data_IF_259010382072
#
_entry.id   IF_259010382072
#
_cell.length_a   1.000
_cell.length_b   1.000
_cell.length_c   1.000
_cell.angle_alpha   90.00
_cell.angle_beta   90.00
_cell.angle_gamma   90.00
#
_symmetry.space_group_name_H-M   'P 1'
#
loop_
_entity.id
_entity.type
_entity.pdbx_description
1 polymer ?
#
# COMPACT_ATOMS: atom_id res chain seq x y z
N UNK A 1 -37.32 -23.27 -59.63
CA UNK A 1 -36.42 -23.41 -58.47
C UNK A 1 -35.14 -22.56 -57.94
N UNK A 2 -35.58 -21.87 -56.51
CA UNK A 2 -34.66 -20.83 -56.48
C UNK A 2 -33.74 -21.04 -55.20
N UNK A 3 -32.78 -20.92 -55.74
CA UNK A 3 -31.46 -21.97 -54.28
C UNK A 3 -31.50 -20.38 -53.30
N UNK A 4 -31.75 -20.60 -52.10
CA UNK A 4 -31.69 -19.73 -51.01
C UNK A 4 -29.58 -20.45 -50.66
N UNK A 5 -29.16 -19.03 -50.79
CA UNK A 5 -27.86 -18.73 -50.03
C UNK A 5 -27.89 -18.61 -48.67
N UNK A 6 -27.44 -19.69 -47.72
CA UNK A 6 -27.62 -19.43 -46.10
C UNK A 6 -25.79 -18.99 -45.83
N UNK A 7 -26.51 -17.61 -45.56
CA UNK A 7 -24.39 -16.99 -45.57
C UNK A 7 -24.46 -17.35 -43.93
N UNK A 8 -23.77 -18.08 -43.06
CA UNK A 8 -23.28 -18.02 -41.87
C UNK A 8 -21.86 -17.14 -41.64
N UNK A 9 -22.57 -15.76 -40.84
CA UNK A 9 -21.57 -15.04 -40.42
C UNK A 9 -21.32 -15.74 -38.78
N UNK A 10 -19.89 -15.89 -39.18
CA UNK A 10 -19.64 -16.61 -37.31
C UNK A 10 -18.98 -15.23 -37.32
N UNK A 11 -19.49 -14.62 -35.69
CA UNK A 11 -18.90 -13.32 -34.91
C UNK A 11 -18.11 -14.63 -34.61
N UNK A 12 -16.57 -13.78 -34.34
CA UNK A 12 -15.28 -14.48 -33.51
C UNK A 12 -15.49 -13.63 -32.72
N UNK A 13 -16.15 -13.53 -31.42
CA UNK A 13 -16.05 -12.89 -30.43
C UNK A 13 -14.37 -12.71 -29.72
N UNK A 14 -13.55 -11.49 -29.85
CA UNK A 14 -12.40 -12.10 -29.20
C UNK A 14 -12.69 -11.70 -27.98
N UNK A 15 -12.52 -12.65 -27.51
CA UNK A 15 -12.44 -12.55 -25.63
C UNK A 15 -11.19 -11.79 -25.27
N UNK A 16 -10.64 -10.68 -25.07
CA UNK A 16 -9.50 -9.59 -24.52
C UNK A 16 -9.52 -10.62 -23.16
N UNK A 17 -9.06 -11.50 -22.72
CA UNK A 17 -8.58 -12.02 -21.46
C UNK A 17 -7.60 -10.74 -21.22
N UNK A 18 -7.89 -9.97 -19.94
CA UNK A 18 -6.95 -9.71 -19.29
C UNK A 18 -6.47 -10.03 -18.38
N UNK A 19 -5.26 -10.82 -18.93
CA UNK A 19 -3.96 -11.34 -18.08
C UNK A 19 -3.60 -10.17 -17.05
N UNK A 20 -3.96 -10.62 -15.69
CA UNK A 20 -3.36 -10.02 -14.54
C UNK A 20 -2.21 -9.76 -14.85
N UNK A 21 -2.23 -7.85 -14.69
CA UNK A 21 -0.25 -7.78 -14.69
C UNK A 21 0.63 -8.66 -13.68
N UNK A 22 1.65 -9.36 -14.33
CA UNK A 22 2.56 -10.21 -13.53
C UNK A 22 3.24 -8.66 -13.01
N UNK A 23 3.68 -8.66 -11.73
CA UNK A 23 4.83 -7.56 -11.09
C UNK A 23 6.14 -8.17 -11.43
N UNK A 24 7.11 -7.93 -11.86
CA UNK A 24 8.62 -8.12 -11.68
C UNK A 24 9.64 -7.41 -11.39
N UNK A 25 10.93 -7.57 -11.14
CA UNK A 25 11.74 -7.18 -11.16
C UNK A 25 12.29 -6.09 -12.72
N UNK A 26 12.48 -5.25 -13.27
CA UNK A 26 13.27 -4.86 -14.66
C UNK A 26 14.48 -5.66 -14.44
N UNK A 27 14.78 -5.47 -16.01
CA UNK A 27 15.88 -6.37 -16.77
C UNK A 27 16.95 -4.94 -16.20
N UNK A 28 17.35 -4.35 -15.31
CA UNK A 28 18.15 -3.67 -14.24
C UNK A 28 17.72 -4.12 -12.73
N UNK A 29 17.23 -5.06 -12.31
CA UNK A 29 16.91 -5.88 -11.11
C UNK A 29 16.23 -4.91 -10.23
N UNK A 30 15.91 -3.75 -10.75
CA UNK A 30 15.18 -3.03 -10.02
C UNK A 30 13.46 -3.16 -9.84
N UNK A 31 12.72 -2.73 -8.79
CA UNK A 31 11.15 -2.54 -8.94
C UNK A 31 10.94 -1.65 -7.67
N UNK A 32 10.12 -0.81 -8.46
CA UNK A 32 9.59 0.87 -8.06
C UNK A 32 8.39 0.81 -7.26
N UNK A 33 8.18 1.13 -6.26
CA UNK A 33 7.08 1.49 -5.74
C UNK A 33 6.85 2.93 -5.19
N UNK A 34 5.58 3.46 -5.49
CA UNK A 34 4.92 4.84 -4.87
C UNK A 34 3.76 4.84 -4.09
N UNK A 35 4.49 5.15 -2.52
CA UNK A 35 2.71 4.96 -2.02
C UNK A 35 2.33 6.28 -1.63
N UNK A 36 0.94 5.84 -1.90
CA UNK A 36 -0.13 7.77 -1.80
C UNK A 36 -0.52 6.93 -0.40
N UNK A 37 -0.78 8.08 -0.09
CA UNK A 37 -1.67 7.87 1.11
C UNK A 37 -2.48 9.03 1.62
N UNK A 38 -3.54 8.80 2.44
CA UNK A 38 -4.36 9.93 3.11
C UNK A 38 -5.02 11.70 1.87
N UNK A 39 -4.98 10.69 0.81
CA UNK A 39 -5.35 11.68 -0.15
C UNK A 39 -6.54 12.58 0.11
N UNK A 40 -7.54 11.74 0.54
CA UNK A 40 -8.80 12.70 1.46
C UNK A 40 -9.38 13.78 0.25
N UNK A 41 -9.56 13.17 -1.16
CA UNK A 41 -9.90 13.93 -2.12
C UNK A 41 -11.92 13.98 -2.09
N UNK A 42 -12.10 15.02 -2.42
CA UNK A 42 -13.53 15.61 -2.13
C UNK A 42 -14.01 15.84 -3.75
N UNK A 43 -14.88 15.61 -4.37
CA UNK A 43 -15.17 15.53 -5.69
C UNK A 43 -15.77 16.96 -5.88
N UNK A 44 -15.21 17.86 -6.97
CA UNK A 44 -15.53 18.89 -6.81
C UNK A 44 -15.26 20.24 -6.01
N UNK A 45 -14.40 19.58 -5.08
CA UNK A 45 -13.70 20.81 -4.14
C UNK A 45 -12.12 21.27 -4.61
N UNK A 46 -11.89 22.12 -4.66
CA UNK A 46 -10.80 23.60 -5.30
C UNK A 46 -9.66 22.64 -4.18
N UNK A 47 -9.72 22.41 -3.21
CA UNK A 47 -8.85 21.84 -2.02
C UNK A 47 -8.08 20.88 -2.51
N UNK A 48 -9.08 19.52 -3.03
CA UNK A 48 -8.57 18.36 -3.71
C UNK A 48 -8.01 18.56 -4.84
N UNK A 49 -7.74 19.52 -5.89
CA UNK A 49 -6.91 19.89 -7.09
C UNK A 49 -5.68 19.92 -6.63
N UNK A 50 -4.79 20.23 -5.73
CA UNK A 50 -3.44 20.06 -5.89
C UNK A 50 -3.12 18.27 -5.24
N UNK A 51 -4.18 17.55 -4.46
CA UNK A 51 -3.71 16.23 -4.73
C UNK A 51 -3.47 15.53 -5.79
N UNK A 52 -4.34 15.61 -6.73
CA UNK A 52 -4.50 15.30 -8.09
C UNK A 52 -3.21 16.19 -8.59
N UNK A 53 -2.54 17.33 -8.70
CA UNK A 53 -1.74 17.70 -9.02
C UNK A 53 -0.14 17.00 -8.79
N UNK A 54 -0.18 16.53 -7.55
CA UNK A 54 0.78 15.70 -6.34
C UNK A 54 1.52 14.69 -7.17
N UNK A 55 0.12 13.89 -7.49
CA UNK A 55 0.03 12.59 -7.68
C UNK A 55 0.77 12.40 -9.20
N UNK A 56 0.01 13.25 -9.84
CA UNK A 56 0.48 13.79 -11.70
C UNK A 56 2.24 14.08 -11.34
N UNK A 57 2.33 15.26 -10.28
CA UNK A 57 4.06 15.19 -10.59
C UNK A 57 4.99 14.04 -10.10
N UNK A 58 4.30 13.47 -9.16
CA UNK A 58 5.04 12.32 -8.57
C UNK A 58 5.40 10.92 -10.02
N UNK A 59 4.17 10.77 -10.20
CA UNK A 59 4.16 9.48 -11.53
C UNK A 59 5.17 9.77 -12.41
N UNK A 60 4.84 11.24 -12.73
CA UNK A 60 6.22 11.80 -13.87
C UNK A 60 7.43 12.00 -13.67
N UNK A 61 7.91 12.02 -12.67
CA UNK A 61 9.03 12.19 -11.91
C UNK A 61 9.64 10.84 -11.12
N UNK A 62 8.68 10.09 -11.03
CA UNK A 62 9.77 8.48 -10.27
C UNK A 62 8.94 7.48 -11.32
N UNK A 63 8.27 7.32 -12.28
CA UNK A 63 8.05 6.30 -13.12
C UNK A 63 7.86 4.96 -12.43
N UNK A 64 6.87 4.83 -11.54
CA UNK A 64 6.80 3.35 -10.62
C UNK A 64 6.43 2.04 -11.39
N UNK A 65 7.02 0.93 -11.19
CA UNK A 65 6.41 -0.06 -11.82
C UNK A 65 5.32 -0.76 -10.76
N UNK A 66 5.05 -0.40 -9.86
CA UNK A 66 3.88 -0.25 -9.01
C UNK A 66 3.37 0.86 -8.00
N UNK A 67 1.84 1.20 -8.04
CA UNK A 67 1.73 2.15 -7.10
C UNK A 67 0.39 1.65 -6.07
N UNK A 68 0.73 2.10 -4.73
CA UNK A 68 -0.06 1.26 -3.56
C UNK A 68 -0.50 2.51 -2.82
N UNK A 69 -1.63 2.79 -2.92
CA UNK A 69 -2.72 3.80 -1.96
C UNK A 69 -2.96 3.27 -0.50
N UNK A 70 -2.14 3.60 0.46
CA UNK A 70 -2.80 3.02 2.12
C UNK A 70 -3.66 3.77 2.45
N UNK A 71 -4.84 3.96 2.09
CA UNK A 71 -5.59 4.30 2.31
C UNK A 71 -6.74 5.85 2.32
N UNK A 72 -7.92 5.93 2.69
CA UNK A 72 -8.17 7.26 2.80
C UNK A 72 -7.94 7.94 1.51
N UNK A 73 -8.56 7.47 0.59
CA UNK A 73 -8.42 7.96 -1.01
C UNK A 73 -9.41 8.92 -1.18
N UNK A 74 -10.42 9.00 0.02
CA UNK A 74 -11.45 9.62 -0.80
C UNK A 74 -12.13 10.69 0.46
N UNK A 75 -12.80 11.92 0.92
CA UNK A 75 -13.22 12.28 2.22
C UNK A 75 -14.16 13.18 1.74
N UNK A 76 -15.37 12.98 0.74
CA UNK A 76 -16.45 13.00 0.24
C UNK A 76 -17.06 12.63 -1.00
N UNK A 77 -18.80 12.89 -1.05
CA UNK A 77 -19.32 12.65 -1.77
C UNK A 77 -19.69 13.50 -2.85
N UNK A 78 -19.62 12.73 -4.13
CA UNK A 78 -19.71 11.20 -4.20
C UNK A 78 -18.55 10.08 -4.54
N UNK A 79 -18.79 9.48 -3.30
CA UNK A 79 -17.95 8.28 -3.03
C UNK A 79 -17.38 7.64 -4.80
N UNK A 80 -17.75 7.13 -5.68
CA UNK A 80 -17.52 6.51 -6.56
C UNK A 80 -16.98 7.42 -8.12
N UNK A 81 -17.32 8.68 -7.96
CA UNK A 81 -16.80 9.69 -8.74
C UNK A 81 -15.63 9.94 -8.38
N UNK A 82 -15.22 10.24 -6.63
CA UNK A 82 -13.64 10.50 -6.27
C UNK A 82 -13.22 9.61 -6.14
N UNK A 83 -13.44 8.36 -5.86
CA UNK A 83 -12.78 7.12 -6.10
C UNK A 83 -12.04 7.05 -7.67
N UNK A 84 -12.68 7.14 -8.44
CA UNK A 84 -11.99 6.77 -9.79
C UNK A 84 -11.62 8.24 -10.12
N UNK A 85 -11.88 9.40 -9.61
CA UNK A 85 -11.05 10.29 -10.60
C UNK A 85 -9.51 10.25 -9.54
N UNK A 86 -9.83 9.56 -8.60
CA UNK A 86 -7.86 9.70 -8.06
C UNK A 86 -7.42 8.42 -8.55
N UNK A 87 -7.69 7.32 -8.82
CA UNK A 87 -6.91 6.03 -8.96
C UNK A 87 -7.09 6.18 -10.58
N UNK A 88 -7.84 6.75 -11.62
CA UNK A 88 -7.43 6.83 -13.04
C UNK A 88 -6.53 8.31 -12.94
N UNK A 89 -5.68 8.80 -12.42
CA UNK A 89 -4.58 9.21 -12.50
C UNK A 89 -3.29 8.92 -12.57
N UNK A 90 -3.40 7.34 -12.18
CA UNK A 90 -2.56 6.20 -12.48
C UNK A 90 -3.04 5.21 -13.38
N UNK A 91 -4.18 4.74 -13.47
CA UNK A 91 -4.74 3.99 -14.52
C UNK A 91 -4.77 4.17 -15.87
N UNK A 92 -4.91 5.36 -16.22
CA UNK A 92 -4.63 6.19 -17.60
C UNK A 92 -3.15 6.06 -18.21
N UNK A 93 -2.33 6.05 -17.17
CA UNK A 93 -0.93 6.12 -17.83
C UNK A 93 -0.72 4.63 -17.63
N UNK A 94 -1.16 3.69 -17.85
CA UNK A 94 -1.01 1.95 -17.52
C UNK A 94 0.07 1.92 -16.53
N UNK A 95 0.04 2.25 -15.60
CA UNK A 95 0.62 1.81 -14.15
C UNK A 95 -0.36 0.91 -13.42
N UNK A 96 0.59 -0.54 -12.66
CA UNK A 96 0.00 -1.31 -12.11
C UNK A 96 -0.36 -0.22 -10.73
N UNK A 97 -1.74 -0.86 -10.22
CA UNK A 97 -1.66 -0.34 -9.01
C UNK A 97 -3.12 -1.02 -7.78
N UNK A 98 -2.72 -0.81 -6.60
CA UNK A 98 -3.46 -1.57 -5.59
C UNK A 98 -3.68 -0.57 -4.24
N UNK A 99 -4.96 -0.95 -3.77
CA UNK A 99 -5.46 -0.27 -3.04
C UNK A 99 -5.45 -1.06 -1.63
N UNK A 100 -5.55 -0.52 -0.02
CA UNK A 100 -6.09 -0.64 1.06
C UNK A 100 -6.82 0.15 1.56
N UNK A 101 -7.82 0.21 2.06
CA UNK A 101 -8.73 0.64 3.00
C UNK A 101 -8.54 1.70 4.20
N UNK A 102 -9.06 3.18 4.33
CA UNK A 102 -8.67 4.02 5.21
C UNK A 102 -9.34 3.94 6.42
N UNK A 103 -9.78 4.42 7.21
CA UNK A 103 -10.95 5.01 8.32
C UNK A 103 -12.13 5.79 7.49
N UNK A 104 -11.62 6.66 6.97
CA UNK A 104 -12.57 7.20 6.31
C UNK A 104 -13.16 7.18 4.92
N UNK A 105 -12.37 6.15 4.16
CA UNK A 105 -13.19 5.75 2.72
C UNK A 105 -14.79 5.22 2.42
N UNK A 106 -14.97 4.63 3.83
CA UNK A 106 -16.88 4.05 3.92
C UNK A 106 -17.76 5.12 4.90
N UNK A 107 -17.10 5.95 5.10
CA UNK A 107 -18.02 7.27 5.78
C UNK A 107 -19.14 8.08 4.30
N UNK A 108 -18.59 7.92 3.21
CA UNK A 108 -18.97 8.65 2.05
C UNK A 108 -20.04 8.00 1.49
N UNK A 109 -20.70 7.12 2.37
CA UNK A 109 -21.89 6.60 1.81
C UNK A 109 -22.26 5.37 1.08
N UNK A 110 -20.68 4.90 0.72
CA UNK A 110 -20.52 3.23 0.07
C UNK A 110 -20.04 2.45 1.16
N UNK A 111 -20.14 1.29 1.44
CA UNK A 111 -19.57 0.55 1.99
C UNK A 111 -17.50 -0.09 1.01
N UNK A 112 -17.14 -0.36 2.18
CA UNK A 112 -16.08 -0.99 1.46
C UNK A 112 -16.07 -1.97 0.65
N UNK A 113 -16.90 -2.86 0.22
CA UNK A 113 -17.53 -3.94 -0.51
C UNK A 113 -17.98 -3.42 -1.80
N UNK A 114 -18.66 -2.07 -1.54
CA UNK A 114 -19.27 -1.15 -2.64
C UNK A 114 -17.78 -0.84 -3.75
N UNK A 115 -17.24 -0.32 -2.91
CA UNK A 115 -15.75 0.43 -2.72
C UNK A 115 -14.77 -0.43 -3.99
N UNK A 116 -15.14 -1.90 -2.80
CA UNK A 116 -13.98 -2.53 -4.39
C UNK A 116 -14.52 -2.76 -4.96
N UNK A 117 -15.99 -3.09 -5.47
CA UNK A 117 -16.35 -3.74 -6.23
C UNK A 117 -15.95 -2.06 -7.56
N UNK A 118 -16.24 -0.67 -7.30
CA UNK A 118 -15.86 -0.27 -8.07
C UNK A 118 -14.39 0.02 -8.39
N UNK A 119 -13.57 -0.29 -7.62
CA UNK A 119 -12.30 -0.43 -7.86
C UNK A 119 -11.57 -1.78 -8.84
N UNK A 120 -12.86 -2.97 -8.78
CA UNK A 120 -12.48 -4.03 -9.15
C UNK A 120 -12.78 -3.78 -10.99
N UNK A 121 -13.56 -2.38 -11.59
CA UNK A 121 -14.21 -2.62 -13.01
C UNK A 121 -12.75 -1.03 -13.07
N UNK A 122 -11.62 -0.58 -12.66
CA UNK A 122 -10.83 0.32 -13.21
C UNK A 122 -9.71 -0.78 -13.82
N UNK A 123 -9.04 -0.26 -15.12
CA UNK A 123 -8.16 -1.19 -15.73
C UNK A 123 -6.47 -0.60 -14.71
N UNK A 124 -6.15 -1.95 -15.09
CA UNK A 124 -4.34 -1.97 -14.36
C UNK A 124 -4.10 -2.03 -12.70
N UNK A 125 -6.07 -2.44 -12.29
CA UNK A 125 -5.91 -2.72 -10.37
C UNK A 125 -5.75 -3.91 -9.99
N UNK A 126 -5.17 -4.07 -9.62
CA UNK A 126 -4.04 -5.27 -8.68
C UNK A 126 -4.84 -5.54 -7.22
N UNK A 127 -5.62 -4.89 -7.21
CA UNK A 127 -6.58 -5.04 -5.26
C UNK A 127 -7.57 -6.02 -5.49
N UNK A 128 -7.15 -6.73 -4.63
CA UNK A 128 -8.16 -7.93 -4.35
C UNK A 128 -8.51 -8.02 -2.83
N UNK A 129 -9.33 -9.36 -2.53
CA UNK A 129 -9.82 -9.56 -1.59
C UNK A 129 -9.61 -11.11 -1.23
N UNK A 130 -9.39 -11.65 -0.04
CA UNK A 130 -9.63 -12.65 0.61
C UNK A 130 -10.74 -13.48 1.51
N UNK A 131 -11.70 -14.36 0.68
CA UNK A 131 -12.72 -14.58 1.35
C UNK A 131 -12.59 -15.36 2.99
N UNK A 132 -12.85 -14.79 3.93
CA UNK A 132 -13.55 -15.96 5.13
C UNK A 132 -12.54 -15.33 6.32
N UNK A 133 -11.77 -14.60 5.94
CA UNK A 133 -11.28 -13.32 6.79
C UNK A 133 -11.44 -11.80 7.22
N UNK A 134 -11.62 -11.24 8.15
CA UNK A 134 -11.97 -10.38 8.62
C UNK A 134 -11.41 -8.51 7.62
N UNK A 135 -12.25 -7.91 7.44
CA UNK A 135 -11.82 -7.17 6.19
C UNK A 135 -11.95 -6.76 4.87
N UNK A 136 -12.38 -5.93 4.21
CA UNK A 136 -11.79 -6.13 2.58
C UNK A 136 -10.72 -6.32 1.87
N UNK A 137 -9.88 -5.96 2.38
CA UNK A 137 -8.24 -5.74 1.18
C UNK A 137 -7.20 -6.44 1.68
N UNK A 138 -7.45 -7.37 1.65
CA UNK A 138 -6.61 -8.71 2.42
C UNK A 138 -6.06 -9.33 1.35
N UNK A 139 -4.95 -9.12 0.57
CA UNK A 139 -4.37 -9.75 -0.46
C UNK A 139 -2.81 -9.78 -0.48
N UNK A 140 -2.43 -10.74 -1.69
CA UNK A 140 -0.75 -10.87 -1.36
C UNK A 140 -0.42 -10.27 -2.74
N UNK A 141 0.50 -9.90 -3.17
CA UNK A 141 0.84 -9.65 -4.65
C UNK A 141 2.27 -9.75 -4.59
N UNK A 142 2.99 -10.89 -5.17
CA UNK A 142 4.35 -10.98 -5.46
C UNK A 142 5.08 -10.50 -6.37
N UNK A 143 6.19 -10.55 -6.05
CA UNK A 143 7.17 -9.01 -7.50
C UNK A 143 8.10 -10.48 -7.80
N UNK A 144 7.77 -10.79 -9.24
CA UNK A 144 8.80 -12.20 -10.30
C UNK A 144 9.96 -11.56 -10.10
N UNK A 145 11.52 -12.53 -9.94
CA UNK A 145 12.64 -12.36 -10.39
C UNK A 145 12.40 -11.28 -11.80
N UNK A 146 13.69 -11.02 -12.32
CA UNK A 146 13.64 -10.01 -13.32
C UNK A 146 13.57 -11.61 -14.85
N UNK A 147 13.87 -12.58 -14.70
CA UNK A 147 13.76 -13.75 -15.36
C UNK A 147 12.23 -14.13 -15.42
N UNK A 148 11.55 -13.70 -14.33
CA UNK A 148 10.04 -14.44 -14.32
C UNK A 148 10.26 -15.74 -13.49
N UNK A 149 11.17 -16.45 -13.07
CA UNK A 149 11.19 -17.64 -12.92
C UNK A 149 10.96 -18.08 -11.16
N UNK A 150 11.15 -16.96 -10.55
CA UNK A 150 10.47 -17.52 -9.12
C UNK A 150 9.55 -15.79 -8.37
N UNK A 151 9.05 -16.13 -7.36
CA UNK A 151 9.34 -15.39 -6.62
C UNK A 151 10.40 -14.30 -6.12
N UNK A 152 10.63 -13.22 -5.82
CA UNK A 152 11.60 -12.28 -5.36
C UNK A 152 11.08 -11.42 -4.41
N UNK A 153 9.95 -10.87 -4.27
CA UNK A 153 9.55 -10.07 -3.41
C UNK A 153 8.01 -10.62 -2.91
N UNK A 154 7.99 -10.61 -1.62
CA UNK A 154 6.14 -10.53 -1.39
C UNK A 154 5.72 -9.48 -0.69
N UNK A 155 4.47 -8.87 -1.38
CA UNK A 155 3.67 -7.64 -0.51
C UNK A 155 2.70 -8.07 -0.10
N UNK A 156 2.08 -8.19 1.02
CA UNK A 156 1.18 -8.07 1.74
C UNK A 156 0.44 -6.74 2.35
N UNK A 157 -0.71 -7.28 1.81
CA UNK A 157 -1.51 -5.64 1.92
C UNK A 157 -3.17 -6.52 2.70
N UNK A 158 -2.90 -5.71 3.96
CA UNK A 158 -3.92 -6.04 4.79
C UNK A 158 -5.09 -4.93 5.17
N UNK A 159 -6.31 -5.06 5.71
CA UNK A 159 -7.38 -3.95 5.29
C UNK A 159 -6.73 -4.00 7.22
N UNK A 160 -6.65 -2.41 7.77
CA UNK A 160 -6.32 -2.05 9.30
C UNK A 160 -8.04 -1.59 9.70
N UNK A 161 -9.18 -2.05 8.92
CA UNK A 161 -10.04 -1.52 9.79
C UNK A 161 -10.29 -0.27 9.86
N UNK A 162 -11.32 0.25 10.56
CA UNK A 162 -11.85 1.88 11.19
C UNK A 162 -11.62 1.84 12.74
N UNK A 163 -12.92 2.05 13.31
CA UNK A 163 -12.94 2.30 14.75
C UNK A 163 -13.02 0.84 15.46
N UNK A 164 -12.70 0.84 16.73
CA UNK A 164 -13.02 -0.07 17.32
C UNK A 164 -14.56 -0.37 17.41
N UNK A 165 -14.78 -1.80 17.64
CA UNK A 165 -16.27 -2.02 17.87
C UNK A 165 -16.23 -2.96 19.53
N UNK A 166 -15.13 -3.01 20.04
CA UNK A 166 -15.42 -3.51 21.56
C UNK A 166 -15.84 -2.46 22.10
N UNK A 167 -16.55 -3.00 23.53
CA UNK A 167 -17.58 -2.23 24.64
C UNK A 167 -16.33 -1.87 25.44
N UNK A 168 -15.97 -0.14 25.73
CA UNK A 168 -15.28 0.45 26.47
C UNK A 168 -13.61 0.47 25.75
N UNK A 169 -13.44 -0.02 24.56
CA UNK A 169 -12.81 0.27 24.43
C UNK A 169 -12.75 1.74 22.80
N UNK A 170 -12.25 2.84 23.19
CA UNK A 170 -12.59 3.54 22.14
C UNK A 170 -11.17 3.42 21.07
N UNK A 171 -11.31 4.73 19.53
CA UNK A 171 -9.62 4.58 19.30
C UNK A 171 -10.25 3.66 17.75
N UNK A 172 -9.24 3.53 17.29
CA UNK A 172 -8.84 2.72 16.10
C UNK A 172 -9.01 1.34 16.30
N UNK A 173 -9.61 0.67 15.53
CA UNK A 173 -9.63 -1.08 15.14
C UNK A 173 -8.06 -1.65 15.04
N UNK A 174 -8.11 -2.82 15.31
CA UNK A 174 -7.14 -3.69 15.23
C UNK A 174 -6.88 -4.56 13.98
N UNK A 175 -5.35 -5.03 13.79
CA UNK A 175 -5.63 -6.21 12.63
C UNK A 175 -6.06 -7.56 13.62
N UNK A 176 -7.09 -8.00 13.01
CA UNK A 176 -7.91 -9.06 13.76
C UNK A 176 -7.04 -10.34 13.68
N UNK A 177 -7.23 -11.51 14.40
CA UNK A 177 -6.22 -12.32 15.00
C UNK A 177 -6.49 -13.43 13.35
N UNK A 178 -7.19 -13.34 12.73
CA UNK A 178 -7.69 -14.30 11.32
C UNK A 178 -7.08 -14.19 10.50
N UNK A 179 -6.40 -12.75 10.59
CA UNK A 179 -6.03 -11.67 9.81
C UNK A 179 -4.47 -12.06 9.98
N UNK A 180 -3.82 -12.01 10.99
CA UNK A 180 -2.69 -12.72 11.20
C UNK A 180 -2.45 -13.92 11.51
N UNK A 181 -3.27 -14.86 11.29
CA UNK A 181 -3.40 -16.32 11.04
C UNK A 181 -3.00 -16.28 9.34
N UNK A 182 -3.72 -15.91 8.60
CA UNK A 182 -3.97 -16.08 7.00
C UNK A 182 -2.42 -15.01 6.77
N UNK A 183 -1.76 -14.14 7.38
CA UNK A 183 -0.31 -13.81 6.83
C UNK A 183 0.51 -14.87 7.25
N UNK A 184 0.62 -15.84 8.64
CA UNK A 184 1.14 -16.39 8.81
C UNK A 184 1.21 -17.62 8.11
N UNK A 185 0.05 -18.27 7.88
CA UNK A 185 0.08 -19.51 6.84
C UNK A 185 0.40 -19.16 5.38
N UNK A 186 0.31 -18.16 5.02
CA UNK A 186 1.02 -17.92 4.18
C UNK A 186 2.54 -17.45 3.45
N UNK A 187 3.22 -16.60 4.76
CA UNK A 187 4.56 -16.59 5.03
C UNK A 187 5.28 -18.42 5.10
N UNK A 188 4.76 -19.11 5.70
CA UNK A 188 5.30 -20.82 5.64
C UNK A 188 4.85 -20.89 4.31
N UNK A 189 4.19 -20.48 3.58
CA UNK A 189 3.86 -21.31 2.31
C UNK A 189 5.08 -20.89 1.45
N UNK A 190 4.89 -19.53 1.14
CA UNK A 190 5.96 -18.75 0.32
C UNK A 190 7.93 -19.11 1.10
N UNK A 191 7.85 -19.50 2.41
CA UNK A 191 8.80 -19.74 2.95
C UNK A 191 9.36 -21.75 2.23
N UNK A 192 8.46 -22.26 2.66
CA UNK A 192 8.26 -23.74 2.13
C UNK A 192 8.74 -23.97 0.98
N UNK A 193 7.95 -23.17 -0.06
CA UNK A 193 8.20 -23.31 -1.61
C UNK A 193 9.61 -22.57 -1.96
N UNK A 194 10.22 -21.73 -1.27
CA UNK A 194 11.54 -21.32 -1.07
C UNK A 194 12.42 -21.85 -0.76
N UNK A 195 12.76 -23.36 -0.83
CA UNK A 195 13.24 -24.33 -0.04
C UNK A 195 13.71 -23.66 1.50
N UNK A 196 12.48 -23.48 2.10
CA UNK A 196 12.45 -23.34 3.89
C UNK A 196 13.38 -22.13 4.21
N UNK A 197 13.78 -20.99 2.81
CA UNK A 197 14.25 -19.30 3.37
C UNK A 197 12.90 -18.96 2.96
N UNK A 198 12.86 -17.90 4.30
CA UNK A 198 11.79 -16.96 3.78
C UNK A 198 12.00 -15.83 2.52
N UNK A 199 11.22 -15.50 1.88
CA UNK A 199 11.35 -14.32 1.02
C UNK A 199 11.26 -13.07 1.42
N UNK A 200 11.90 -12.35 1.41
CA UNK A 200 11.80 -10.99 1.54
C UNK A 200 10.60 -10.13 1.05
N UNK A 201 9.66 -9.24 2.18
CA UNK A 201 8.90 -9.11 2.28
C UNK A 201 8.50 -7.41 2.59
N UNK A 202 7.31 -7.20 1.78
CA UNK A 202 7.18 -5.83 2.41
C UNK A 202 5.21 -5.49 2.88
N UNK A 203 4.62 -5.09 4.23
CA UNK A 203 3.48 -5.13 4.39
C UNK A 203 2.90 -3.38 4.46
N UNK A 204 1.88 -3.37 3.87
CA UNK A 204 0.76 -2.56 3.57
C UNK A 204 -0.28 -1.98 4.08
N UNK A 205 -0.70 -1.08 5.19
CA UNK A 205 -2.26 -1.03 5.68
C UNK A 205 -2.22 0.66 6.05
N UNK A 206 -3.08 0.62 6.36
CA UNK A 206 -3.51 2.59 7.02
C UNK A 206 -3.14 2.88 7.78
N UNK A 207 -3.64 2.45 9.07
CA UNK A 207 -3.55 2.35 10.85
C UNK A 207 -2.32 1.82 11.29
N UNK A 208 -1.47 2.66 11.87
CA UNK A 208 -0.30 2.32 12.36
C UNK A 208 -0.21 1.06 13.45
N UNK A 209 0.33 0.57 13.31
CA UNK A 209 0.50 -0.82 14.90
C UNK A 209 1.35 0.03 16.30
N UNK A 210 1.02 -0.54 17.21
CA UNK A 210 1.56 0.26 18.67
C UNK A 210 2.72 0.35 18.73
N UNK A 211 3.64 -0.30 18.11
CA UNK A 211 4.81 -0.75 17.76
C UNK A 211 5.83 0.64 17.47
N UNK A 212 4.79 1.24 16.63
CA UNK A 212 5.09 2.85 15.85
C UNK A 212 5.47 3.69 17.08
N UNK A 213 4.50 4.05 18.04
CA UNK A 213 5.08 4.64 19.32
C UNK A 213 5.94 4.30 20.26
N UNK A 214 6.19 2.82 20.17
CA UNK A 214 7.71 2.31 21.15
C UNK A 214 8.59 2.74 20.45
N UNK A 215 8.67 2.41 19.30
CA UNK A 215 10.40 2.48 18.47
C UNK A 215 10.51 4.05 18.45
N UNK A 216 9.24 5.01 17.86
CA UNK A 216 9.81 6.20 17.81
C UNK A 216 9.77 7.17 19.39
N UNK A 217 9.90 6.44 20.57
CA UNK A 217 9.88 7.06 21.43
C UNK A 217 11.32 6.02 22.33
N UNK A 218 12.03 5.09 21.74
CA UNK A 218 13.07 5.09 22.13
C UNK A 218 14.38 5.63 21.83
N UNK A 219 14.91 5.55 22.94
CA UNK A 219 16.39 6.35 22.88
C UNK A 219 17.59 5.99 22.26
N UNK A 220 17.72 4.66 21.78
CA UNK A 220 18.25 4.31 20.42
C UNK A 220 17.73 3.91 19.67
N UNK A 221 16.64 4.82 19.16
CA UNK A 221 15.93 4.57 17.79
C UNK A 221 16.96 4.89 16.79
N UNK A 222 17.44 5.24 15.80
CA UNK A 222 17.82 5.98 14.63
C UNK A 222 16.62 6.12 13.66
N UNK A 223 16.29 7.17 13.86
CA UNK A 223 14.38 7.33 12.96
C UNK A 223 15.31 9.10 11.97
N UNK A 224 14.96 8.91 10.92
CA UNK A 224 14.74 9.73 10.06
C UNK A 224 13.47 10.46 9.32
N UNK A 225 12.88 11.31 9.41
CA UNK A 225 11.79 12.02 8.71
C UNK A 225 11.26 12.89 10.05
N UNK A 226 9.90 13.53 9.86
CA UNK A 226 9.12 13.75 10.50
C UNK A 226 8.21 13.42 11.53
N UNK A 227 8.44 13.45 12.42
CA UNK A 227 7.52 13.17 13.86
C UNK A 227 6.96 14.53 14.27
N UNK A 228 5.61 14.64 13.97
CA UNK A 228 4.69 15.96 15.00
C UNK A 228 3.71 15.55 15.56
N UNK A 229 3.28 14.21 15.79
CA UNK A 229 2.31 13.64 16.76
C UNK A 229 1.94 12.13 16.80
N UNK A 230 1.38 11.96 18.22
CA UNK A 230 1.50 10.32 18.57
C UNK A 230 1.07 9.63 17.37
N UNK A 231 1.79 8.83 17.13
CA UNK A 231 0.77 7.58 16.41
C UNK A 231 -1.04 7.02 16.76
N UNK A 232 -1.79 7.20 15.83
CA UNK A 232 -3.23 7.01 16.74
C UNK A 232 -3.64 5.66 16.37
N UNK A 233 -2.34 4.63 16.78
CA UNK A 233 -2.88 3.44 16.72
C UNK A 233 -3.77 2.80 17.67
N UNK A 234 -4.01 1.70 17.17
CA UNK A 234 -5.17 0.80 18.03
C UNK A 234 -4.73 0.39 19.70
N UNK A 235 -5.50 1.03 20.75
CA UNK A 235 -5.58 0.88 22.13
C UNK A 235 -5.20 -0.60 22.55
N UNK A 236 -5.13 -1.47 21.65
CA UNK A 236 -5.14 -2.89 21.77
C UNK A 236 -4.06 -3.21 20.60
N UNK A 237 -3.20 -4.46 21.43
CA UNK A 237 -1.98 -4.56 20.22
C UNK A 237 -2.64 -6.22 19.88
N UNK A 238 -2.99 -7.09 18.94
CA UNK A 238 -2.81 -8.29 18.24
C UNK A 238 -1.88 -8.91 18.21
N UNK A 239 -0.78 -8.52 18.54
CA UNK A 239 0.59 -9.33 17.79
C UNK A 239 0.74 -9.16 16.45
N UNK A 240 0.60 -8.36 15.44
CA UNK A 240 0.99 -8.65 14.03
C UNK A 240 1.88 -8.75 14.07
N UNK A 241 3.01 -7.55 15.02
CA UNK A 241 4.58 -7.20 14.72
C UNK A 241 5.39 -8.27 15.20
N UNK A 242 5.09 -9.12 16.22
CA UNK A 242 5.16 -10.40 16.59
C UNK A 242 5.22 -11.38 15.48
N UNK A 243 4.35 -11.74 14.89
CA UNK A 243 4.10 -12.50 14.07
C UNK A 243 4.75 -12.61 12.96
N UNK A 244 4.91 -11.10 12.54
CA UNK A 244 6.01 -11.00 11.01
C UNK A 244 7.38 -10.97 11.77
N UNK A 245 7.84 -11.19 13.34
CA UNK A 245 9.10 -10.98 13.66
C UNK A 245 9.10 -12.27 13.73
N UNK A 246 8.72 -13.31 13.83
CA UNK A 246 8.59 -14.69 14.35
C UNK A 246 8.73 -15.50 12.91
N UNK A 247 8.18 -14.98 11.88
CA UNK A 247 8.24 -16.11 10.20
C UNK A 247 9.47 -14.93 9.75
N UNK A 248 10.16 -13.79 10.09
CA UNK A 248 11.56 -13.29 9.81
C UNK A 248 11.39 -12.93 7.91
N UNK A 249 10.30 -12.85 7.34
CA UNK A 249 10.18 -12.66 6.05
C UNK A 249 10.03 -10.62 5.80
N UNK A 250 9.02 -10.26 6.91
CA UNK A 250 8.91 -8.65 6.51
C UNK A 250 9.64 -8.10 7.11
N UNK A 251 10.91 -6.95 6.08
CA UNK A 251 11.59 -6.15 6.27
C UNK A 251 11.04 -4.64 6.41
N UNK A 252 9.95 -4.33 5.98
CA UNK A 252 9.19 -3.00 6.11
C UNK A 252 7.76 -2.81 6.13
N UNK A 253 7.36 -2.39 7.16
CA UNK A 253 5.69 -2.15 7.19
C UNK A 253 5.45 -0.51 6.82
N UNK A 254 4.62 -0.41 5.79
CA UNK A 254 4.54 0.99 5.56
C UNK A 254 2.94 1.43 5.90
N UNK A 255 2.69 2.43 6.24
CA UNK A 255 1.64 2.90 6.64
C UNK A 255 0.88 4.22 6.33
N UNK A 256 0.01 4.69 6.57
CA UNK A 256 -0.65 6.05 6.63
C UNK A 256 -1.10 6.35 7.92
N UNK A 257 -2.31 7.39 7.58
CA UNK A 257 -3.76 7.88 8.95
C UNK A 257 -2.43 9.02 9.65
N UNK A 258 -1.47 9.20 9.96
CA UNK A 258 -0.60 10.20 11.08
C UNK A 258 -0.70 11.73 10.24
N UNK A 259 -1.09 12.31 10.00
CA UNK A 259 -0.93 13.16 8.44
C UNK A 259 0.40 14.22 8.61
N UNK A 260 0.39 14.45 10.05
CA UNK A 260 1.79 15.48 10.16
C UNK A 260 3.06 14.44 10.38
N UNK A 261 3.21 12.89 10.30
CA UNK A 261 3.62 12.11 10.46
C UNK A 261 4.66 11.46 8.86
N UNK A 262 6.14 11.84 8.29
CA UNK A 262 6.46 10.80 7.64
C UNK A 262 7.72 9.96 8.07
N UNK A 263 8.01 9.53 9.15
CA UNK A 263 8.82 9.59 9.72
C UNK A 263 9.11 7.84 9.67
N UNK A 264 10.32 7.24 9.43
CA UNK A 264 11.47 5.92 9.15
C UNK A 264 12.15 5.50 10.53
N UNK A 265 11.50 4.69 11.65
CA UNK A 265 12.42 4.17 12.36
C UNK A 265 12.46 2.66 12.03
N UNK A 266 13.63 2.33 12.30
CA UNK A 266 13.79 0.71 12.51
C UNK A 266 13.43 0.03 14.17
N UNK A 267 12.77 -0.62 14.01
CA UNK A 267 12.72 -1.30 15.16
C UNK A 267 12.34 -2.73 15.48
N UNK A 268 13.11 -3.38 15.89
CA UNK A 268 13.81 -4.68 16.15
C UNK A 268 14.04 -5.89 15.08
N UNK A 269 14.81 -4.55 14.07
CA UNK A 269 15.56 -4.87 12.78
C UNK A 269 14.45 -5.12 11.43
N UNK A 270 13.16 -4.40 11.39
CA UNK A 270 11.91 -4.04 11.00
C UNK A 270 11.62 -2.54 10.38
N UNK A 271 11.82 -1.97 9.45
CA UNK A 271 11.51 -0.89 9.12
C UNK A 271 9.87 -0.83 9.23
N UNK A 272 9.61 1.02 10.38
CA UNK A 272 8.70 1.19 10.83
C UNK A 272 8.23 2.42 9.59
N UNK A 273 7.69 2.40 8.95
CA UNK A 273 7.69 4.06 7.85
C UNK A 273 5.98 4.65 7.99
N UNK A 274 5.71 5.88 7.81
CA UNK A 274 4.57 6.45 7.45
C UNK A 274 4.94 7.14 6.11
N UNK A 275 3.53 6.47 4.69
CA UNK A 275 3.84 7.70 4.35
C UNK A 275 4.18 8.68 4.31
N UNK A 276 4.18 9.90 3.01
CA UNK A 276 4.07 11.21 3.13
C UNK A 276 2.32 11.68 2.73
N UNK A 277 1.60 12.17 3.49
CA UNK A 277 0.03 12.75 3.13
C UNK A 277 0.53 13.20 1.56
N UNK A 278 -0.41 12.65 0.86
CA UNK A 278 -0.23 13.23 -0.31
C UNK A 278 -1.77 14.45 -0.73
N UNK A 279 -2.45 14.41 0.17
CA UNK A 279 -3.61 15.02 0.18
C UNK A 279 -3.52 16.41 -0.13
N UNK A 280 -4.87 17.69 -0.50
CA UNK A 280 -4.59 18.92 -0.29
C UNK A 280 -5.13 19.72 0.53
N UNK A 281 -5.30 20.81 0.93
CA UNK A 281 -6.04 21.21 2.77
C UNK A 281 -7.66 20.94 2.89
N UNK A 282 -7.98 19.76 2.85
CA UNK A 282 -9.48 19.53 2.80
C UNK A 282 -9.36 18.94 4.14
N UNK A 283 -8.06 17.95 4.82
CA UNK A 283 -8.08 17.77 6.47
C UNK A 283 -6.62 18.63 6.92
N UNK A 284 -6.47 18.32 8.16
CA UNK A 284 -5.12 19.04 8.59
C UNK A 284 -3.90 18.33 8.41
N UNK A 285 -2.88 19.06 7.77
CA UNK A 285 -2.18 18.92 7.39
C UNK A 285 -0.85 19.92 7.61
N UNK A 286 0.53 19.97 7.89
CA UNK A 286 1.75 20.75 8.47
C UNK A 286 2.72 20.49 7.46
N UNK A 287 2.49 20.04 6.82
CA UNK A 287 3.68 19.01 6.08
C UNK A 287 3.63 19.20 4.53
N UNK A 288 4.80 19.82 3.71
CA UNK A 288 4.38 19.69 2.50
C UNK A 288 3.68 18.19 1.86
N UNK A 289 2.95 18.19 0.95
CA UNK A 289 2.02 17.46 0.59
C UNK A 289 3.26 16.15 -0.57
N UNK A 290 3.06 15.04 -0.80
CA UNK A 290 4.09 14.39 -0.98
C UNK A 290 3.33 12.68 -1.45
N UNK A 291 4.49 11.95 -1.47
CA UNK A 291 4.58 10.68 -1.65
C UNK A 291 5.98 9.82 -0.77
N UNK A 292 5.55 8.88 -0.37
CA UNK A 292 6.93 7.63 -0.18
C UNK A 292 7.12 6.68 -1.31
N UNK A 293 8.32 6.49 -1.35
CA UNK A 293 8.59 5.73 -2.66
C UNK A 293 9.98 4.86 -2.71
N UNK A 294 9.72 3.73 -2.53
CA UNK A 294 10.30 2.54 -2.16
C UNK A 294 11.02 1.82 -3.62
N UNK A 295 12.35 1.66 -3.38
CA UNK A 295 13.43 1.06 -4.63
C UNK A 295 13.35 -0.16 -4.42
N UNK A 296 13.29 -1.58 -4.25
CA UNK A 296 13.64 -2.55 -4.55
C UNK A 296 14.79 -2.98 -5.33
N UNK A 297 16.15 -3.88 -4.82
CA UNK A 297 17.32 -4.53 -5.61
C UNK A 297 16.68 -5.83 -5.78
N UNK A 298 16.71 -7.03 -6.74
CA UNK A 298 16.72 -8.02 -6.33
C UNK A 298 18.27 -8.69 -6.27
N UNK A 299 17.45 -9.43 -5.31
CA UNK A 299 18.76 -10.29 -4.35
C UNK A 299 19.69 -9.72 -3.49
N UNK A 300 19.37 -8.38 -3.29
CA UNK A 300 19.40 -7.81 -1.72
C UNK A 300 18.62 -7.81 -0.86
N UNK A 301 19.43 -7.32 0.42
CA UNK A 301 18.41 -7.21 1.70
C UNK A 301 18.16 -6.49 1.73
N UNK A 302 17.01 -5.88 1.77
CA UNK A 302 16.51 -4.45 2.56
C UNK A 302 16.65 -3.62 0.97
N UNK A 303 16.26 -2.37 1.23
CA UNK A 303 15.61 -1.62 0.00
C UNK A 303 16.35 -0.08 0.42
N UNK A 304 16.16 0.88 -0.40
CA UNK A 304 15.95 1.95 -0.78
C UNK A 304 14.84 2.69 -0.53
N UNK A 305 14.49 4.27 0.42
CA UNK A 305 12.84 4.85 0.87
C UNK A 305 13.71 6.50 0.99
N UNK A 306 12.76 7.29 0.17
CA UNK A 306 12.83 8.80 0.29
C UNK A 306 11.36 8.73 0.19
N UNK A 307 11.21 10.32 0.53
CA UNK A 307 9.77 11.25 0.20
C UNK A 307 10.16 12.10 -1.23
N UNK A 308 9.16 11.84 -2.04
CA UNK A 308 9.04 13.00 -2.78
C UNK A 308 7.99 14.04 -3.00
N UNK A 309 8.39 15.33 -2.90
CA UNK A 309 7.22 16.34 -3.08
C UNK A 309 7.83 17.61 -3.84
N UNK A 310 6.97 18.08 -4.34
CA UNK A 310 6.77 19.34 -5.53
C UNK A 310 8.46 19.78 -5.46
N UNK A 311 9.14 19.21 -6.85
CA UNK A 311 10.50 19.51 -6.93
C UNK A 311 11.19 19.20 -6.11
N UNK A 312 11.05 18.34 -4.61
CA UNK A 312 12.27 17.50 -3.69
C UNK A 312 12.04 16.20 -3.63
N UNK A 313 13.33 15.73 -3.45
CA UNK A 313 13.68 14.77 -2.74
C UNK A 313 14.01 14.80 -1.11
N UNK A 314 13.55 14.18 -0.32
CA UNK A 314 13.46 14.01 1.00
C UNK A 314 14.17 12.82 1.42
N UNK A 315 14.98 12.66 2.83
CA UNK A 315 14.83 11.37 3.76
C UNK A 315 15.59 10.03 2.94
N UNK A 316 16.31 10.60 1.42
CA UNK A 316 16.73 9.31 0.78
C UNK A 316 17.94 8.27 1.89
N UNK A 317 17.00 6.99 2.12
CA UNK A 317 17.97 6.08 3.29
C UNK A 317 17.60 4.79 2.56
N UNK A 318 18.90 3.99 2.58
CA UNK A 318 18.90 2.56 2.72
C UNK A 318 18.45 2.09 3.85
N UNK A 319 17.78 0.97 3.73
CA UNK A 319 17.73 0.12 4.81
C UNK A 319 18.13 -1.58 4.89
N UNK A 320 18.78 -2.08 5.54
CA UNK A 320 19.13 -1.48 6.65
C UNK A 320 20.27 -0.40 6.96
N UNK A 321 20.95 0.22 6.02
CA UNK A 321 22.53 0.42 6.33
C UNK A 321 21.96 1.67 6.93
N UNK A 322 21.68 2.81 6.77
CA UNK A 322 21.50 4.09 7.15
C UNK A 322 20.91 3.71 8.63
N UNK A 323 20.44 2.92 9.31
CA UNK A 323 19.44 2.79 10.78
C UNK A 323 20.83 2.00 11.56
N UNK A 324 21.57 1.12 11.18
CA UNK A 324 22.46 0.27 11.62
C UNK A 324 23.61 1.76 12.02
N UNK A 325 23.78 1.71 13.45
CA UNK A 325 24.98 2.58 14.38
C UNK A 325 26.13 2.16 13.78
N UNK A 326 27.09 2.88 13.55
CA UNK A 326 28.34 2.53 13.17
C UNK A 326 29.03 1.88 14.25
N UNK A 327 29.46 0.74 14.21
CA UNK A 327 30.07 -0.04 15.18
C UNK A 327 31.15 1.36 16.04
N UNK A 328 31.42 1.76 16.93
CA UNK A 328 32.68 2.76 17.44
C UNK A 328 33.15 1.13 17.61
#
# INVERSE_FOLDING_TARGET
>A
MKKLLFTLLLLIGIVFGMSAQTLKFNANGKFKIVQFTDVHYIQNDPRSAVSVERINEVLDAEKPDLVMFTGDVIYGKPAEEGMRTVLNQVSKRNIPFAVTFGNHDNEQGLSREELFKIIQTIPNNLTSTTEGISGVTNYILPVKSSDGSKDAEILYVLDSHSYSQIEGIGGYDYIDFDQIQWYRDNSQKYTKANAGQPIPSLAFFHIALPEYNQAASSESAVMFGIRKEKACAPQLNSGLFASMKEMGDVEGIFVGHDHDDDYAVMWQGVLLAYGRYTGGDTVYNNLPNGARVIELTEGEKGFRTWIRTKGSTEQNVKFPDSYLKAKR
#
